data_IF_484879985618
#
_entry.id   IF_484879985618
#
_cell.length_a   1.000
_cell.length_b   1.000
_cell.length_c   1.000
_cell.angle_alpha   90.00
_cell.angle_beta   90.00
_cell.angle_gamma   90.00
#
_symmetry.space_group_name_H-M   'P 1'
#
loop_
_entity.id
_entity.type
_entity.pdbx_description
1 polymer ?
#
# COMPACT_ATOMS: atom_id res chain seq x y z
N UNK A 1 -12.67 -3.30 25.13
CA UNK A 1 -12.15 -4.61 25.25
C UNK A 1 -12.00 -5.19 23.74
N UNK A 2 -11.27 -5.35 23.32
CA UNK A 2 -11.15 -5.50 21.76
C UNK A 2 -11.78 -6.81 21.38
N UNK A 3 -12.95 -6.95 20.77
CA UNK A 3 -13.53 -8.12 20.01
C UNK A 3 -12.76 -9.36 19.52
N UNK A 4 -13.11 -10.57 19.67
CA UNK A 4 -12.46 -11.29 18.92
C UNK A 4 -13.49 -12.28 18.46
N UNK A 5 -13.60 -12.47 16.66
CA UNK A 5 -14.56 -13.05 16.27
C UNK A 5 -14.38 -14.32 16.77
N UNK A 6 -13.29 -15.46 16.94
CA UNK A 6 -13.53 -16.68 17.49
C UNK A 6 -14.33 -16.86 18.66
N UNK A 7 -14.70 -16.03 19.22
CA UNK A 7 -15.40 -15.90 20.64
C UNK A 7 -17.53 -15.89 19.92
N UNK A 8 -17.48 -15.84 19.03
CA UNK A 8 -18.78 -15.79 18.66
C UNK A 8 -18.92 -16.96 17.14
N UNK A 9 -20.07 -17.37 17.32
CA UNK A 9 -20.50 -18.04 15.91
C UNK A 9 -20.91 -17.15 14.87
N UNK A 10 -20.84 -17.67 14.00
CA UNK A 10 -21.30 -16.41 12.93
C UNK A 10 -22.51 -15.70 12.94
N UNK A 11 -23.71 -16.50 13.17
CA UNK A 11 -24.80 -15.83 13.30
C UNK A 11 -25.11 -14.99 14.38
N UNK A 12 -24.63 -15.30 15.60
CA UNK A 12 -24.11 -15.23 17.16
C UNK A 12 -23.43 -13.63 16.90
N UNK A 13 -22.26 -13.78 16.01
CA UNK A 13 -21.64 -12.16 15.84
C UNK A 13 -22.66 -11.48 15.06
N UNK A 14 -23.23 -11.38 13.77
CA UNK A 14 -23.88 -11.26 13.27
C UNK A 14 -25.33 -10.16 13.83
N UNK A 15 -25.79 -10.77 14.90
CA UNK A 15 -27.06 -11.03 15.52
C UNK A 15 -26.17 -9.60 16.68
N UNK A 16 -25.23 -9.68 17.31
CA UNK A 16 -24.69 -8.67 18.39
C UNK A 16 -24.17 -7.44 17.56
N UNK A 17 -23.48 -7.52 15.89
CA UNK A 17 -23.51 -6.41 15.40
C UNK A 17 -24.37 -5.71 15.40
N UNK A 18 -25.44 -6.16 14.84
CA UNK A 18 -27.06 -5.98 14.39
C UNK A 18 -27.99 -5.05 15.50
N UNK A 19 -28.06 -5.40 16.60
CA UNK A 19 -28.32 -5.06 17.95
C UNK A 19 -26.79 -4.05 18.38
N UNK A 20 -26.37 -3.43 17.78
CA UNK A 20 -25.30 -2.43 18.07
C UNK A 20 -24.31 -2.80 19.40
N UNK A 21 -24.22 -3.90 19.68
CA UNK A 21 -23.53 -4.12 21.11
C UNK A 21 -21.79 -4.38 20.33
N UNK A 22 -21.47 -4.94 18.90
CA UNK A 22 -20.32 -4.91 18.52
C UNK A 22 -20.69 -3.38 17.42
N UNK A 23 -19.26 -2.48 18.22
CA UNK A 23 -18.55 -1.49 17.25
C UNK A 23 -18.17 -1.98 15.65
N UNK A 24 -19.12 -1.21 14.88
CA UNK A 24 -18.77 -1.63 13.58
C UNK A 24 -17.22 -1.32 13.30
N UNK A 25 -16.58 -0.23 13.77
CA UNK A 25 -15.27 -0.89 13.84
C UNK A 25 -14.05 -1.68 14.41
N UNK A 26 -14.75 -2.37 15.26
CA UNK A 26 -14.43 -3.64 15.99
C UNK A 26 -14.28 -4.36 15.60
N UNK A 27 -15.71 -4.17 14.85
CA UNK A 27 -16.41 -5.41 13.46
C UNK A 27 -15.24 -5.88 12.73
N UNK A 28 -14.80 -4.61 11.86
CA UNK A 28 -13.63 -4.78 10.59
C UNK A 28 -12.41 -5.04 11.16
N UNK A 29 -11.90 -4.27 12.16
CA UNK A 29 -10.67 -4.93 12.81
C UNK A 29 -10.58 -6.12 13.16
N UNK A 30 -11.43 -7.28 14.07
CA UNK A 30 -11.42 -7.95 14.07
C UNK A 30 -11.23 -9.09 13.03
N UNK A 31 -12.42 -9.08 12.24
CA UNK A 31 -12.44 -9.47 10.68
C UNK A 31 -11.18 -9.34 10.29
N UNK A 32 -10.80 -8.18 9.79
CA UNK A 32 -9.31 -8.50 9.15
C UNK A 32 -8.29 -8.67 9.95
N UNK A 33 -7.75 -9.22 11.24
CA UNK A 33 -6.48 -9.73 11.75
C UNK A 33 -7.27 -11.06 11.10
N UNK A 34 -8.17 -11.84 10.87
CA UNK A 34 -8.19 -13.27 10.77
C UNK A 34 -8.32 -13.91 9.06
N UNK A 35 -8.50 -12.65 8.61
CA UNK A 35 -8.43 -12.66 6.82
C UNK A 35 -7.07 -12.93 6.84
N UNK A 36 -6.41 -11.83 7.34
CA UNK A 36 -5.15 -11.82 7.04
C UNK A 36 -3.87 -12.96 7.90
N UNK A 37 -4.63 -13.55 9.04
CA UNK A 37 -3.68 -14.63 10.11
C UNK A 37 -3.68 -15.53 8.90
N UNK A 38 -2.49 -16.37 8.50
CA UNK A 38 -1.85 -17.41 8.54
C UNK A 38 -2.35 -18.60 9.16
N UNK A 39 -2.81 -18.49 10.49
CA UNK A 39 -3.37 -19.10 11.36
C UNK A 39 -4.30 -20.16 11.13
N UNK A 40 -4.90 -21.00 10.65
CA UNK A 40 -6.13 -22.02 10.70
C UNK A 40 -7.31 -21.87 11.66
N UNK A 41 -6.86 -20.70 12.90
CA UNK A 41 -7.75 -21.00 13.82
C UNK A 41 -8.91 -21.07 13.63
N UNK A 42 -9.56 -20.07 12.37
CA UNK A 42 -10.72 -19.86 12.33
C UNK A 42 -11.03 -20.96 10.37
N UNK A 43 -11.98 -22.08 10.56
CA UNK A 43 -12.03 -22.72 9.23
C UNK A 43 -12.88 -21.75 8.14
N UNK A 44 -12.36 -22.40 6.99
CA UNK A 44 -13.20 -21.39 5.37
C UNK A 44 -14.52 -21.85 5.94
N UNK A 45 -15.10 -22.64 6.26
CA UNK A 45 -16.64 -22.55 6.55
C UNK A 45 -17.44 -21.95 7.37
N UNK A 46 -16.39 -21.48 8.55
CA UNK A 46 -16.95 -20.22 9.24
C UNK A 46 -16.68 -18.99 8.72
N UNK A 47 -15.81 -18.57 7.94
CA UNK A 47 -16.12 -17.69 6.64
C UNK A 47 -17.48 -17.75 5.83
N UNK A 48 -17.88 -18.75 5.35
CA UNK A 48 -18.43 -18.97 4.42
C UNK A 48 -20.01 -18.52 5.39
N UNK A 49 -19.77 -19.46 6.80
CA UNK A 49 -21.36 -18.97 7.54
C UNK A 49 -21.38 -17.68 8.11
N UNK A 50 -20.41 -17.04 7.98
CA UNK A 50 -20.30 -15.38 8.35
C UNK A 50 -20.98 -14.53 7.09
N UNK A 51 -20.48 -14.71 5.64
CA UNK A 51 -20.69 -14.44 4.14
C UNK A 51 -22.08 -14.54 4.11
N UNK A 52 -22.42 -15.72 4.77
CA UNK A 52 -24.18 -16.00 4.03
C UNK A 52 -24.78 -15.22 5.23
N UNK A 53 -24.47 -15.06 6.92
CA UNK A 53 -25.29 -14.77 7.25
C UNK A 53 -25.37 -13.05 7.05
N UNK A 54 -24.25 -12.07 7.21
CA UNK A 54 -23.96 -10.80 6.89
C UNK A 54 -24.89 -10.68 5.12
N UNK A 55 -24.80 -11.38 4.28
CA UNK A 55 -25.48 -11.18 2.93
C UNK A 55 -27.14 -11.41 3.36
N UNK A 56 -27.53 -12.32 4.30
CA UNK A 56 -29.11 -12.52 5.23
C UNK A 56 -29.08 -11.04 5.74
N UNK A 57 -28.79 -10.44 6.38
CA UNK A 57 -29.01 -9.33 7.18
C UNK A 57 -29.15 -8.26 6.38
N UNK A 58 -28.24 -8.04 5.55
CA UNK A 58 -28.10 -7.05 4.15
C UNK A 58 -29.38 -6.92 3.81
N UNK A 59 -29.74 -8.43 2.72
CA UNK A 59 -31.32 -8.66 2.03
C UNK A 59 -32.63 -8.18 2.87
N UNK A 60 -32.52 -8.01 4.48
CA UNK A 60 -33.43 -7.65 4.98
C UNK A 60 -33.71 -6.22 5.19
N UNK A 61 -32.56 -5.25 5.22
CA UNK A 61 -32.75 -3.86 5.65
C UNK A 61 -31.47 -3.35 4.71
N UNK A 62 -31.32 -2.98 3.31
CA UNK A 62 -30.40 -2.81 2.57
C UNK A 62 -30.00 -1.19 2.97
N UNK A 63 -30.70 -0.40 3.31
CA UNK A 63 -30.48 0.85 3.71
C UNK A 63 -30.09 1.07 5.22
N UNK A 64 -30.10 0.18 6.41
CA UNK A 64 -29.90 0.00 7.77
C UNK A 64 -28.97 -0.50 7.38
N UNK A 65 -28.32 -1.50 7.28
CA UNK A 65 -27.40 -2.40 7.32
C UNK A 65 -26.07 -2.22 6.38
N UNK A 66 -25.80 -1.05 5.08
CA UNK A 66 -24.97 -0.90 4.41
C UNK A 66 -23.36 -1.34 4.70
N UNK A 67 -23.24 -1.42 6.14
CA UNK A 67 -21.52 -1.74 5.97
C UNK A 67 -21.56 -3.57 6.64
N UNK A 68 -22.81 -4.08 6.76
CA UNK A 68 -22.91 -5.25 6.26
C UNK A 68 -22.75 -5.80 5.45
N UNK A 69 -22.81 -5.49 4.27
CA UNK A 69 -22.14 -5.47 2.75
C UNK A 69 -20.73 -5.87 2.42
N UNK A 70 -20.52 -4.72 2.74
CA UNK A 70 -19.00 -4.41 3.06
C UNK A 70 -18.56 -5.37 4.33
N UNK A 71 -18.48 -5.57 5.46
CA UNK A 71 -18.28 -6.39 5.95
C UNK A 71 -18.11 -7.94 5.20
N UNK A 72 -19.22 -8.24 4.64
CA UNK A 72 -19.15 -9.71 3.75
C UNK A 72 -18.26 -9.93 2.54
N UNK A 73 -18.42 -8.83 1.77
CA UNK A 73 -17.21 -8.73 0.75
C UNK A 73 -15.47 -9.10 1.59
N UNK A 74 -15.00 -7.91 2.95
CA UNK A 74 -13.74 -8.43 3.35
C UNK A 74 -14.10 -9.59 4.24
N UNK A 75 -15.26 -10.32 4.42
CA UNK A 75 -14.58 -11.58 5.13
C UNK A 75 -14.83 -12.61 4.06
N UNK A 76 -15.02 -12.26 2.80
CA UNK A 76 -15.25 -13.21 1.71
C UNK A 76 -13.84 -13.08 1.01
N UNK A 77 -13.24 -12.03 1.31
CA UNK A 77 -11.82 -12.08 1.32
C UNK A 77 -10.93 -13.26 1.76
N UNK A 78 -11.25 -13.81 2.78
CA UNK A 78 -10.47 -14.99 3.55
C UNK A 78 -11.14 -16.51 2.82
N UNK A 79 -12.00 -16.32 1.76
CA UNK A 79 -12.20 -17.90 0.83
C UNK A 79 -11.73 -17.57 -0.75
N UNK A 80 -10.77 -16.39 -0.99
CA UNK A 80 -10.01 -16.13 -2.10
C UNK A 80 -9.37 -17.53 -2.83
N UNK A 81 -9.88 -17.90 -4.22
CA UNK A 81 -9.47 -18.95 -4.90
C UNK A 81 -10.31 -20.34 -4.67
N UNK A 82 -11.13 -20.20 -4.11
CA UNK A 82 -12.53 -21.35 -3.51
C UNK A 82 -13.59 -21.00 -4.99
N UNK A 83 -13.97 -21.94 -4.85
CA UNK A 83 -15.65 -21.60 -5.24
C UNK A 83 -16.62 -21.19 -5.16
N UNK A 84 -16.66 -21.07 -3.28
CA UNK A 84 -17.65 -20.58 -2.49
C UNK A 84 -17.56 -18.81 -2.61
N UNK A 85 -16.11 -18.74 -2.97
CA UNK A 85 -15.87 -16.79 -3.34
C UNK A 85 -16.34 -16.56 -4.29
N UNK A 86 -16.29 -17.35 -5.39
CA UNK A 86 -16.63 -17.28 -6.82
C UNK A 86 -18.17 -16.90 -6.74
N UNK A 87 -18.69 -17.41 -6.28
CA UNK A 87 -20.29 -18.15 -5.78
C UNK A 87 -20.55 -16.95 -5.39
N UNK A 88 -19.98 -16.19 -4.27
CA UNK A 88 -20.57 -15.16 -3.20
C UNK A 88 -19.92 -13.74 -3.82
N UNK A 89 -18.99 -13.92 -5.10
CA UNK A 89 -19.26 -12.58 -6.02
C UNK A 89 -20.20 -12.38 -7.00
N UNK A 90 -20.98 -13.61 -7.48
CA UNK A 90 -21.89 -13.50 -7.96
C UNK A 90 -22.98 -13.35 -7.38
N UNK A 91 -23.35 -13.18 -5.89
CA UNK A 91 -24.29 -12.76 -5.23
C UNK A 91 -23.75 -11.38 -5.15
N UNK A 92 -22.96 -10.98 -4.73
CA UNK A 92 -22.44 -9.48 -4.61
C UNK A 92 -23.13 -8.16 -5.68
N UNK A 93 -22.45 -9.17 -6.91
CA UNK A 93 -23.21 -8.68 -7.97
C UNK A 93 -24.72 -8.27 -8.64
N UNK A 94 -25.35 -9.32 -7.92
CA UNK A 94 -26.84 -9.08 -8.09
C UNK A 94 -27.64 -8.76 -7.28
N UNK A 95 -27.36 -8.81 -5.79
CA UNK A 95 -27.53 -7.59 -5.00
C UNK A 95 -26.73 -6.67 -5.16
N UNK A 96 -26.01 -6.25 -5.82
CA UNK A 96 -25.21 -4.49 -5.80
C UNK A 96 -26.32 -4.02 -7.07
N UNK A 97 -26.80 -4.88 -8.01
CA UNK A 97 -28.12 -4.41 -9.07
C UNK A 97 -29.34 -4.36 -8.93
N UNK A 98 -29.42 -5.22 -8.18
CA UNK A 98 -31.10 -5.39 -7.59
C UNK A 98 -31.36 -3.89 -6.47
N UNK A 99 -30.35 -3.81 -5.72
CA UNK A 99 -30.63 -3.07 -4.42
C UNK A 99 -30.71 -1.47 -5.29
N UNK A 100 -32.08 -0.86 -5.45
CA UNK A 100 -32.93 0.25 -5.20
C UNK A 100 -32.45 1.32 -4.03
N UNK A 101 -31.03 1.08 -3.77
CA UNK A 101 -30.72 1.97 -3.08
C UNK A 101 -31.13 3.59 -3.59
N UNK A 102 -32.08 4.66 -3.10
CA UNK A 102 -31.80 5.65 -3.30
C UNK A 102 -30.84 6.73 -3.45
N UNK A 103 -30.75 7.23 -4.77
CA UNK A 103 -29.00 7.49 -4.94
C UNK A 103 -28.76 8.64 -4.13
N UNK A 104 -28.38 8.79 -3.19
CA UNK A 104 -27.67 9.09 -1.63
C UNK A 104 -27.63 8.39 -0.59
N UNK A 105 -27.04 7.04 -0.97
CA UNK A 105 -26.35 5.98 0.09
C UNK A 105 -24.85 5.50 -0.07
N UNK A 106 -23.92 5.68 0.87
CA UNK A 106 -22.48 6.05 0.21
C UNK A 106 -21.69 4.76 0.02
N UNK A 107 -22.33 3.65 1.33
CA UNK A 107 -21.84 2.28 1.41
C UNK A 107 -22.03 1.83 -0.09
N UNK A 108 -23.42 1.74 -0.51
CA UNK A 108 -24.13 1.56 -1.92
C UNK A 108 -22.29 1.87 -3.27
N UNK A 109 -21.97 3.00 -3.09
CA UNK A 109 -21.33 3.40 -4.21
C UNK A 109 -20.17 2.45 -3.84
N UNK A 110 -19.63 2.63 -2.40
CA UNK A 110 -18.21 1.74 -1.98
C UNK A 110 -18.23 0.33 -2.54
N UNK A 111 -19.07 -0.53 -1.90
CA UNK A 111 -19.27 -1.56 -1.95
C UNK A 111 -19.39 -2.23 -3.51
N UNK A 112 -20.17 -1.25 -4.57
CA UNK A 112 -20.14 -1.64 -5.82
C UNK A 112 -19.26 -1.09 -6.05
N UNK A 113 -18.41 -0.68 -6.28
CA UNK A 113 -16.90 -0.30 -6.21
C UNK A 113 -15.54 -1.65 -5.71
N UNK A 114 -16.46 -1.71 -5.19
CA UNK A 114 -15.05 -2.90 -4.30
C UNK A 114 -15.69 -4.02 -5.24
N UNK A 115 -17.23 -4.57 -5.65
CA UNK A 115 -17.33 -5.96 -6.15
C UNK A 115 -16.89 -5.83 -7.85
N UNK A 116 -17.43 -4.49 -8.30
CA UNK A 116 -16.59 -4.09 -9.51
C UNK A 116 -15.12 -4.74 -9.91
N UNK A 117 -13.87 -4.04 -9.00
CA UNK A 117 -12.84 -4.33 -8.75
C UNK A 117 -12.47 -5.49 -8.69
N UNK A 118 -13.20 -6.39 -7.87
CA UNK A 118 -12.47 -7.84 -7.63
C UNK A 118 -13.35 -8.67 -9.55
N UNK A 119 -13.73 -8.42 -9.64
CA UNK A 119 -14.28 -8.50 -10.92
C UNK A 119 -13.85 -8.20 -12.14
N UNK A 120 -12.48 -7.52 -11.97
CA UNK A 120 -11.76 -6.73 -13.20
C UNK A 120 -12.62 -6.30 -13.93
N UNK A 121 -14.08 -5.30 -13.69
CA UNK A 121 -14.39 -4.23 -14.49
C UNK A 121 -14.03 -2.98 -13.84
N UNK A 122 -12.98 -2.67 -13.86
CA UNK A 122 -12.21 -1.44 -13.16
C UNK A 122 -12.79 -0.43 -13.49
N UNK A 123 -13.44 0.25 -14.97
CA UNK A 123 -14.32 1.30 -16.20
C UNK A 123 -15.41 1.60 -14.62
N UNK A 124 -15.92 0.19 -14.76
CA UNK A 124 -17.11 0.51 -13.73
C UNK A 124 -17.10 0.57 -12.24
N UNK A 125 -15.92 0.19 -11.94
CA UNK A 125 -15.37 0.45 -10.08
C UNK A 125 -14.80 1.22 -10.20
N UNK A 126 -14.28 1.85 -11.13
CA UNK A 126 -13.71 3.62 -10.98
C UNK A 126 -14.93 4.70 -10.74
N UNK A 127 -16.28 4.79 -11.96
CA UNK A 127 -17.32 4.60 -12.32
C UNK A 127 -17.99 5.30 -10.58
N UNK A 128 -17.99 3.85 -9.84
CA UNK A 128 -18.68 3.80 -8.51
C UNK A 128 -18.34 4.43 -7.41
N UNK A 129 -16.64 4.72 -7.25
CA UNK A 129 -16.13 5.13 -6.43
C UNK A 129 -16.49 6.96 -6.14
N UNK A 130 -16.14 6.93 -7.92
CA UNK A 130 -15.97 8.68 -8.27
C UNK A 130 -17.86 8.83 -7.55
N UNK A 131 -18.70 8.07 -7.74
CA UNK A 131 -19.94 8.77 -7.28
C UNK A 131 -20.01 9.01 -5.50
N UNK A 132 -19.22 7.67 -5.33
CA UNK A 132 -18.93 7.34 -3.46
C UNK A 132 -18.29 8.87 -3.04
N UNK A 133 -17.73 8.95 -4.03
CA UNK A 133 -16.50 10.05 -3.61
C UNK A 133 -17.24 11.75 -3.50
N UNK A 134 -18.25 11.71 -4.70
CA UNK A 134 -19.05 13.54 -5.34
C UNK A 134 -19.84 13.37 -3.89
N UNK A 135 -20.48 12.06 -3.62
CA UNK A 135 -21.76 12.11 -2.57
C UNK A 135 -21.19 12.33 -0.97
N UNK A 136 -19.31 12.08 -0.46
CA UNK A 136 -19.13 11.56 0.88
C UNK A 136 -17.97 12.34 0.82
N UNK A 137 -18.14 13.73 0.86
CA UNK A 137 -15.64 14.12 1.02
C UNK A 137 -15.12 13.77 2.33
N UNK A 138 -15.99 13.23 3.42
CA UNK A 138 -15.46 12.72 4.67
C UNK A 138 -16.11 10.57 4.92
N UNK A 139 -15.58 10.26 4.56
CA UNK A 139 -15.74 8.80 4.72
C UNK A 139 -15.50 7.92 6.29
N UNK A 140 -16.24 7.01 6.41
CA UNK A 140 -16.40 6.49 7.32
C UNK A 140 -14.52 6.22 7.85
N UNK A 141 -14.22 6.07 9.14
CA UNK A 141 -12.63 5.34 9.58
C UNK A 141 -12.07 4.46 8.65
N UNK A 142 -12.50 3.64 8.82
CA UNK A 142 -12.33 2.55 8.52
C UNK A 142 -12.50 1.81 6.69
N UNK A 143 -13.17 2.94 5.94
CA UNK A 143 -12.70 3.78 4.61
C UNK A 143 -11.36 4.29 4.70
N UNK A 144 -10.65 5.06 5.27
CA UNK A 144 -9.73 5.95 5.53
C UNK A 144 -8.50 4.85 5.27
N UNK A 145 -8.21 3.68 5.00
CA UNK A 145 -7.25 3.11 4.12
C UNK A 145 -7.54 2.34 3.16
N UNK A 146 -6.90 3.42 2.14
CA UNK A 146 -6.97 2.26 0.62
C UNK A 146 -8.29 3.45 0.01
N UNK A 147 -9.26 3.03 0.66
CA UNK A 147 -10.62 3.45 0.05
C UNK A 147 -10.62 5.41 -0.12
N UNK A 148 -10.33 6.60 0.58
CA UNK A 148 -10.57 8.01 0.02
C UNK A 148 -9.94 7.81 -1.23
N UNK A 149 -8.93 7.30 -1.40
CA UNK A 149 -7.82 7.67 -2.56
C UNK A 149 -8.44 6.77 -3.98
N UNK A 150 -9.44 6.33 -3.88
CA UNK A 150 -10.39 6.17 -5.20
C UNK A 150 -11.19 7.63 -5.26
N UNK A 151 -11.14 8.51 -3.93
CA UNK A 151 -12.11 9.54 -4.46
C UNK A 151 -11.77 10.47 -5.58
N UNK A 152 -10.10 10.76 -5.54
CA UNK A 152 -9.55 11.90 -7.04
C UNK A 152 -9.12 10.56 -7.70
N UNK A 153 -9.23 10.93 -8.98
CA UNK A 153 -9.95 9.70 -10.52
C UNK A 153 -8.73 9.09 -10.91
N UNK A 154 -9.02 7.98 -11.16
CA UNK A 154 -8.16 6.87 -12.42
C UNK A 154 -8.12 7.63 -13.57
N UNK A 155 -8.94 8.88 -13.78
CA UNK A 155 -9.63 9.37 -14.53
C UNK A 155 -8.02 10.95 -15.15
N UNK A 156 -7.81 10.96 -16.55
CA UNK A 156 -6.55 11.68 -16.96
C UNK A 156 -6.75 13.58 -16.32
N UNK A 157 -7.72 13.73 -16.09
CA UNK A 157 -8.21 15.72 -15.81
C UNK A 157 -7.42 15.62 -13.96
N UNK A 158 -7.38 14.99 -13.18
CA UNK A 158 -6.68 15.68 -12.14
C UNK A 158 -5.62 14.63 -11.56
N UNK A 159 -4.71 13.55 -12.63
CA UNK A 159 -3.08 13.81 -12.65
C UNK A 159 -2.59 15.13 -13.85
N UNK A 160 -2.10 16.01 -12.57
CA UNK A 160 -1.07 17.02 -13.28
C UNK A 160 -1.30 18.36 -12.88
N UNK A 161 -2.36 18.46 -11.63
CA UNK A 161 -2.98 19.56 -10.52
C UNK A 161 -2.23 19.35 -9.30
N UNK A 162 -2.12 18.53 -8.89
CA UNK A 162 -1.20 18.47 -7.60
C UNK A 162 0.34 18.85 -7.50
N UNK A 163 0.34 19.73 -6.97
CA UNK A 163 1.94 20.53 -7.09
C UNK A 163 2.81 19.70 -5.75
N UNK A 164 3.61 18.54 -6.27
CA UNK A 164 4.24 18.04 -5.46
C UNK A 164 5.54 18.37 -5.03
N UNK A 165 5.63 19.61 -3.37
CA UNK A 165 5.85 20.53 -2.99
C UNK A 165 7.46 20.21 -2.87
N UNK A 166 7.91 18.97 -2.75
CA UNK A 166 9.45 18.81 -3.01
C UNK A 166 10.31 18.97 -3.98
N UNK A 167 11.43 19.61 -3.53
CA UNK A 167 12.42 20.12 -4.42
C UNK A 167 13.27 19.15 -3.92
N UNK A 168 14.19 18.43 -5.01
CA UNK A 168 14.87 17.15 -4.85
C UNK A 168 16.03 17.96 -4.90
N UNK A 169 17.12 17.91 -3.50
CA UNK A 169 17.90 18.36 -3.41
C UNK A 169 19.25 17.15 -3.44
N UNK A 170 20.39 17.35 -4.84
CA UNK A 170 21.56 15.97 -4.58
C UNK A 170 22.75 16.75 -3.70
N UNK A 171 22.83 15.94 -2.43
CA UNK A 171 23.68 16.13 -1.61
C UNK A 171 25.37 15.09 -1.52
N UNK A 172 25.28 14.21 -2.16
CA UNK A 172 26.03 13.34 -3.02
C UNK A 172 25.77 12.07 -3.42
N UNK A 173 26.79 12.26 -4.43
CA UNK A 173 27.11 11.11 -5.88
C UNK A 173 27.49 9.36 -4.57
N UNK A 174 26.49 8.45 -4.90
CA UNK A 174 27.29 7.29 -5.08
C UNK A 174 28.88 6.77 -5.74
N UNK A 175 29.96 6.25 -5.54
CA UNK A 175 31.00 6.32 -6.50
C UNK A 175 30.84 4.50 -6.44
N UNK A 176 29.83 3.61 -6.64
CA UNK A 176 29.54 2.41 -6.65
C UNK A 176 29.67 2.00 -7.87
N UNK A 177 30.07 1.20 -8.60
CA UNK A 177 30.11 0.56 -9.87
C UNK A 177 29.34 -0.71 -9.93
N UNK A 178 28.21 -1.04 -9.13
CA UNK A 178 27.09 -1.47 -9.37
C UNK A 178 26.37 -1.38 -10.61
N UNK A 179 25.69 -2.45 -11.17
CA UNK A 179 24.34 -2.24 -12.67
C UNK A 179 22.97 -1.44 -11.89
N UNK A 180 23.34 -1.57 -10.54
CA UNK A 180 21.77 -1.28 -9.91
C UNK A 180 21.98 0.05 -8.68
N UNK A 181 20.61 0.33 -8.35
CA UNK A 181 20.65 1.39 -7.55
C UNK A 181 19.59 1.11 -6.41
N UNK A 182 19.64 0.90 -5.55
CA UNK A 182 18.79 0.73 -4.00
C UNK A 182 18.41 1.76 -3.47
N UNK A 183 17.05 2.29 -3.77
CA UNK A 183 16.58 3.63 -3.75
C UNK A 183 16.00 3.54 -2.00
N UNK A 184 15.85 4.05 -1.28
CA UNK A 184 15.08 4.38 0.15
C UNK A 184 14.89 5.53 0.21
N UNK A 185 13.61 5.92 0.89
CA UNK A 185 13.03 7.13 1.21
C UNK A 185 12.67 6.86 2.72
N UNK A 186 13.02 8.34 3.56
CA UNK A 186 13.01 7.91 4.94
C UNK A 186 13.16 9.47 5.14
N UNK A 187 12.04 9.75 6.80
CA UNK A 187 12.23 10.51 7.55
C UNK A 187 14.11 10.72 8.18
N UNK A 188 14.63 11.77 8.94
CA UNK A 188 15.60 11.38 9.63
C UNK A 188 15.97 10.50 10.73
N UNK A 189 14.56 10.19 11.48
CA UNK A 189 14.72 9.47 12.88
C UNK A 189 14.28 7.83 12.45
N UNK A 190 13.80 7.56 11.19
CA UNK A 190 13.73 6.30 10.13
C UNK A 190 15.17 5.77 10.05
N UNK A 191 16.17 7.02 9.12
CA UNK A 191 17.37 6.73 8.59
C UNK A 191 18.47 6.60 9.91
N UNK A 192 17.96 7.36 11.51
CA UNK A 192 18.77 6.76 12.26
C UNK A 192 18.71 5.43 12.60
N UNK A 193 16.96 5.05 12.69
CA UNK A 193 16.80 4.06 13.55
C UNK A 193 17.17 2.87 12.70
N UNK A 194 17.34 2.78 11.12
CA UNK A 194 16.98 1.62 10.20
C UNK A 194 18.36 1.74 9.32
N UNK A 195 18.89 3.22 8.94
CA UNK A 195 19.87 3.57 7.93
C UNK A 195 21.44 2.17 8.03
N UNK A 196 21.71 2.55 9.19
CA UNK A 196 23.28 1.78 9.39
C UNK A 196 22.93 0.11 9.23
N UNK A 197 21.76 -0.43 10.34
CA UNK A 197 21.71 -1.99 9.63
C UNK A 197 21.34 -2.08 7.94
N UNK A 198 20.37 -1.67 7.38
CA UNK A 198 19.95 -1.55 6.39
C UNK A 198 21.43 -1.89 5.25
N UNK A 199 21.84 -0.46 5.48
CA UNK A 199 23.69 -0.16 4.54
C UNK A 199 24.25 -1.81 4.58
N UNK A 200 24.56 -2.01 6.20
CA UNK A 200 25.39 -2.90 6.30
C UNK A 200 24.80 -4.33 6.14
N UNK A 201 23.54 -4.80 6.16
CA UNK A 201 23.09 -5.89 5.50
C UNK A 201 23.20 -6.01 4.07
N UNK A 202 23.25 -4.47 3.35
CA UNK A 202 23.10 -4.67 1.45
C UNK A 202 24.61 -5.04 1.23
N UNK A 203 25.41 -4.29 1.91
CA UNK A 203 26.79 -4.26 1.67
C UNK A 203 27.42 -5.65 2.31
N UNK A 204 26.89 -6.77 2.90
CA UNK A 204 27.18 -8.29 3.44
C UNK A 204 26.88 -8.67 2.28
N UNK A 205 25.62 -8.48 1.59
CA UNK A 205 24.80 -9.40 0.29
C UNK A 205 25.24 -9.19 -0.86
N UNK A 206 25.78 -7.89 -0.94
CA UNK A 206 26.53 -7.48 -2.15
C UNK A 206 27.19 -5.75 -1.93
N UNK A 207 29.04 -6.48 -1.99
CA UNK A 207 30.09 -5.56 -1.27
C UNK A 207 30.39 -4.23 -2.85
N UNK A 208 29.36 -4.46 -3.48
CA UNK A 208 29.34 -3.77 -4.63
C UNK A 208 28.08 -2.46 -4.78
N UNK A 209 26.98 -3.19 -4.02
CA UNK A 209 26.06 -2.17 -4.08
C UNK A 209 25.69 -0.61 -3.89
N UNK A 210 25.18 -0.02 -4.85
CA UNK A 210 25.00 0.98 -4.74
C UNK A 210 23.35 1.59 -3.59
N UNK A 211 24.21 2.38 -2.96
CA UNK A 211 22.52 2.68 -1.61
C UNK A 211 22.20 4.22 -2.32
N UNK A 212 20.84 4.67 -2.37
CA UNK A 212 20.79 6.11 -2.36
C UNK A 212 19.46 6.00 -1.20
N UNK A 213 19.93 6.94 -0.22
CA UNK A 213 18.85 7.44 0.92
C UNK A 213 18.64 8.80 0.23
N UNK A 214 17.11 9.01 0.19
CA UNK A 214 16.31 9.93 -0.07
C UNK A 214 15.65 10.13 1.81
N UNK A 215 16.16 11.54 1.70
CA UNK A 215 16.09 12.02 3.40
C UNK A 215 14.33 13.53 3.34
N UNK A 216 13.54 12.97 4.29
CA UNK A 216 12.33 14.00 3.58
C UNK A 216 12.82 14.77 4.97
N UNK A 217 12.91 16.13 5.05
CA UNK A 217 12.89 16.89 5.80
C UNK A 217 14.34 16.57 6.86
N UNK A 218 15.32 16.73 6.22
CA UNK A 218 16.80 16.29 6.93
C UNK A 218 16.93 17.44 7.89
N UNK A 219 17.08 16.56 9.29
CA UNK A 219 17.41 17.94 10.77
C UNK A 219 19.05 18.04 10.20
N UNK A 220 19.09 19.35 10.43
CA UNK A 220 20.26 19.84 10.15
C UNK A 220 21.77 19.48 10.76
N UNK A 221 22.85 19.47 9.43
CA UNK A 221 23.60 18.59 9.70
C UNK A 221 24.20 17.59 9.77
N UNK A 222 22.91 16.59 9.37
CA UNK A 222 22.48 14.93 8.91
C UNK A 222 23.92 14.14 8.27
N UNK A 223 24.93 14.51 7.86
CA UNK A 223 25.97 13.89 7.66
C UNK A 223 27.21 13.63 9.02
N UNK A 224 26.89 15.22 9.87
CA UNK A 224 27.93 15.17 10.85
C UNK A 224 27.45 14.06 11.48
N UNK A 225 26.03 14.20 11.82
CA UNK A 225 25.14 13.40 12.92
C UNK A 225 24.87 11.59 12.74
N UNK A 226 25.17 11.30 11.23
CA UNK A 226 24.50 9.81 10.83
C UNK A 226 25.94 9.66 9.98
N UNK A 227 27.22 9.24 10.82
CA UNK A 227 28.48 9.27 10.32
C UNK A 227 28.51 7.94 9.19
N UNK A 228 28.11 6.94 8.81
CA UNK A 228 27.98 6.09 7.88
C UNK A 228 27.53 6.94 6.57
N UNK A 229 26.51 7.51 6.35
CA UNK A 229 26.43 8.14 5.20
C UNK A 229 27.47 8.72 4.69
N UNK A 230 28.70 9.08 5.28
CA UNK A 230 30.18 9.62 4.78
C UNK A 230 30.99 8.44 3.59
N UNK A 231 30.14 7.12 3.39
CA UNK A 231 30.36 6.14 2.87
C UNK A 231 30.68 6.39 1.38
N UNK A 232 31.39 6.30 0.85
CA UNK A 232 31.62 6.40 -0.40
C UNK A 232 30.76 5.79 -1.82
N UNK A 233 30.03 4.64 -1.43
CA UNK A 233 29.04 3.80 -1.93
C UNK A 233 27.58 4.10 -1.35
N UNK A 234 27.39 5.45 -0.96
CA UNK A 234 26.02 6.10 -0.28
C UNK A 234 26.09 7.43 -1.44
N UNK A 235 24.49 7.25 -1.98
CA UNK A 235 24.16 8.35 -2.36
C UNK A 235 23.49 9.15 -1.32
N UNK A 236 23.01 10.38 -1.44
CA UNK A 236 22.20 11.03 -0.48
C UNK A 236 21.60 12.15 -1.39
N UNK A 237 20.39 12.50 -1.05
CA UNK A 237 19.80 13.54 -1.42
C UNK A 237 18.80 13.98 -0.49
N UNK A 238 18.32 14.78 -0.62
CA UNK A 238 16.83 15.37 0.34
C UNK A 238 15.44 16.16 -0.44
N UNK A 239 14.68 16.72 -0.05
CA UNK A 239 13.80 17.52 0.17
C UNK A 239 12.87 18.13 1.12
N UNK A 240 12.94 19.32 1.47
CA UNK A 240 11.78 20.00 2.49
C UNK A 240 11.21 20.42 2.37
N UNK A 241 10.07 20.08 2.82
CA UNK A 241 8.25 19.84 2.91
C UNK A 241 7.33 20.13 3.85
N UNK A 242 6.67 21.48 3.77
CA UNK A 242 5.51 21.74 5.26
C UNK A 242 4.46 21.10 4.78
N UNK A 243 3.98 20.15 5.37
CA UNK A 243 2.91 18.87 4.78
C UNK A 243 2.72 17.97 6.52
N UNK A 244 1.25 17.95 6.39
CA UNK A 244 0.77 17.05 7.58
C UNK A 244 0.77 16.04 7.44
N UNK A 245 0.61 15.46 6.04
CA UNK A 245 1.27 14.06 5.95
C UNK A 245 1.93 13.20 5.70
N UNK A 246 3.22 13.55 6.65
CA UNK A 246 4.79 13.61 6.25
C UNK A 246 5.25 11.88 5.87
N UNK A 247 4.71 11.22 6.98
CA UNK A 247 4.89 9.50 6.75
C UNK A 247 4.45 9.20 5.50
N UNK A 248 2.97 9.41 4.75
CA UNK A 248 2.39 9.03 3.57
C UNK A 248 3.58 9.50 2.72
N UNK A 249 3.80 11.00 2.68
CA UNK A 249 4.88 12.03 2.17
C UNK A 249 6.17 10.75 2.25
N UNK A 250 6.78 10.54 2.65
CA UNK A 250 7.96 9.99 3.06
C UNK A 250 8.02 8.74 2.14
N UNK A 251 6.50 7.73 2.36
CA UNK A 251 7.00 6.82 1.61
C UNK A 251 6.93 6.53 0.28
N UNK A 252 6.26 7.46 -0.16
CA UNK A 252 5.27 7.89 -2.02
C UNK A 252 6.89 8.39 -2.62
N UNK A 253 7.62 9.26 -1.75
CA UNK A 253 8.62 10.01 -2.32
C UNK A 253 9.46 9.13 -2.96
N UNK A 254 10.10 8.28 -2.64
CA UNK A 254 10.78 6.84 -3.78
C UNK A 254 10.37 6.81 -4.93
N UNK A 255 9.26 7.11 -5.04
CA UNK A 255 8.89 6.87 -6.65
C UNK A 255 8.68 7.81 -7.18
N UNK A 256 8.24 9.12 -6.67
CA UNK A 256 8.35 10.46 -7.43
C UNK A 256 10.07 10.65 -7.81
N UNK A 257 10.99 10.55 -7.03
CA UNK A 257 12.04 10.54 -7.42
C UNK A 257 12.49 9.52 -8.50
N UNK A 258 12.21 8.24 -8.55
CA UNK A 258 12.48 6.68 -9.13
C UNK A 258 13.29 7.47 -11.27
N UNK A 259 12.80 7.73 -11.62
CA UNK A 259 13.25 8.49 -12.57
C UNK A 259 13.92 8.68 -12.35
N UNK A 260 14.35 10.23 -12.05
CA UNK A 260 15.74 11.27 -11.69
C UNK A 260 16.45 10.38 -10.84
N UNK A 261 16.78 9.39 -10.26
CA UNK A 261 17.58 8.67 -9.99
C UNK A 261 17.95 7.91 -10.43
N UNK A 262 17.47 6.69 -11.47
CA UNK A 262 17.66 6.19 -12.40
C UNK A 262 18.59 6.83 -13.68
N UNK A 263 17.94 8.33 -14.04
CA UNK A 263 18.97 9.13 -15.14
C UNK A 263 20.35 9.57 -14.31
N UNK A 264 20.05 10.02 -13.30
CA UNK A 264 21.22 10.17 -12.32
C UNK A 264 22.75 8.93 -12.26
N UNK A 265 22.06 8.07 -12.12
CA UNK A 265 23.38 7.08 -12.15
C UNK A 265 23.27 6.08 -13.21
N UNK A 266 22.22 6.25 -13.91
CA UNK A 266 22.31 5.47 -15.49
C UNK A 266 22.30 4.12 -14.85
N UNK A 267 21.40 3.41 -14.55
CA UNK A 267 21.11 2.11 -13.91
C UNK A 267 19.62 1.98 -12.97
N UNK A 268 19.29 0.16 -13.63
CA UNK A 268 18.38 -0.41 -13.03
C UNK A 268 18.04 0.35 -11.57
N UNK A 269 16.72 0.31 -10.81
CA UNK A 269 16.44 0.95 -9.47
C UNK A 269 15.86 -0.06 -8.99
N UNK A 270 16.23 -0.15 -7.85
CA UNK A 270 15.32 -1.11 -6.80
C UNK A 270 15.07 -0.43 -5.75
N UNK A 271 13.82 -0.23 -6.04
CA UNK A 271 12.95 0.55 -4.56
C UNK A 271 12.32 -0.06 -3.46
N UNK A 272 12.65 0.29 -2.12
CA UNK A 272 12.78 -0.96 -0.77
C UNK A 272 12.03 0.32 -0.18
N UNK A 273 11.27 -0.26 1.06
CA UNK A 273 11.24 0.39 2.19
C UNK A 273 13.06 0.28 3.17
N UNK A 274 13.14 1.07 4.10
CA UNK A 274 14.09 1.38 4.79
C UNK A 274 14.24 0.16 6.08
N UNK A 275 12.89 -0.32 6.24
CA UNK A 275 12.63 -1.62 7.53
C UNK A 275 12.82 -2.49 6.70
N UNK A 276 12.99 -3.24 5.60
CA UNK A 276 13.12 -4.54 5.04
C UNK A 276 14.31 -5.32 5.59
N UNK A 277 14.73 -6.52 5.45
CA UNK A 277 15.62 -7.07 5.59
C UNK A 277 15.70 -8.16 4.16
N UNK A 278 16.55 -7.30 3.57
CA UNK A 278 17.17 -9.15 2.31
C UNK A 278 18.00 -9.54 2.79
N UNK A 279 17.40 -11.02 2.32
CA UNK A 279 18.03 -12.36 2.09
C UNK A 279 18.68 -12.47 1.25
N UNK A 280 18.71 -12.22 0.07
CA UNK A 280 19.46 -12.25 -1.52
C UNK A 280 20.15 -10.70 -1.63
N UNK A 281 20.94 -11.14 -2.57
CA UNK A 281 21.77 -9.85 -2.75
C UNK A 281 21.14 -8.63 -4.07
N UNK A 282 21.04 -7.47 -3.67
CA UNK A 282 20.07 -6.74 -4.91
C UNK A 282 20.20 -6.97 -5.84
N UNK A 283 21.34 -7.38 -6.51
CA UNK A 283 22.07 -7.53 -7.80
C UNK A 283 21.35 -8.87 -8.35
N UNK A 284 20.62 -9.75 -7.33
CA UNK A 284 19.99 -11.11 -8.01
C UNK A 284 18.74 -10.79 -7.53
N UNK A 285 17.98 -9.89 -7.15
CA UNK A 285 16.93 -9.63 -7.15
C UNK A 285 16.56 -9.19 -8.91
N UNK A 286 17.77 -7.96 -9.08
CA UNK A 286 17.47 -7.77 -10.57
C UNK A 286 17.27 -8.66 -11.73
N UNK A 287 18.82 -9.86 -11.31
CA UNK A 287 18.49 -10.64 -12.82
C UNK A 287 17.61 -11.92 -12.48
N UNK A 288 16.73 -11.67 -11.24
CA UNK A 288 15.57 -12.57 -11.56
C UNK A 288 14.35 -11.83 -11.89
N UNK A 289 14.74 -10.74 -12.35
CA UNK A 289 13.16 -10.14 -13.12
C UNK A 289 13.65 -10.11 -14.65
N UNK A 290 12.91 -10.93 -15.30
CA UNK A 290 13.16 -11.29 -16.66
C UNK A 290 11.77 -10.23 -17.27
N UNK A 291 11.01 -9.20 -16.55
CA UNK A 291 10.41 -8.25 -17.16
C UNK A 291 10.88 -7.35 -17.40
N UNK A 292 10.22 -5.81 -17.42
CA UNK A 292 10.86 -4.53 -17.81
C UNK A 292 11.01 -4.39 -16.41
N UNK A 293 10.34 -4.62 -15.14
CA UNK A 293 9.81 -4.78 -13.94
C UNK A 293 9.66 -5.83 -13.21
N UNK A 294 9.68 -5.55 -11.76
CA UNK A 294 9.60 -6.78 -10.59
C UNK A 294 8.41 -6.01 -9.69
N UNK A 295 7.60 -6.96 -9.36
CA UNK A 295 6.70 -5.84 -8.07
C UNK A 295 6.26 -7.48 -7.21
N UNK A 296 5.59 -7.05 -6.24
CA UNK A 296 5.50 -7.87 -5.15
C UNK A 296 3.91 -8.22 -5.15
N UNK A 297 3.27 -9.31 -5.68
CA UNK A 297 1.74 -9.67 -6.08
C UNK A 297 1.07 -10.73 -4.95
N UNK A 298 -0.22 -10.06 -4.60
CA UNK A 298 -0.88 -10.63 -3.70
C UNK A 298 -2.23 -11.20 -4.25
N UNK A 299 -1.98 -12.41 -5.41
CA UNK A 299 -2.67 -12.58 -6.14
C UNK A 299 -4.29 -13.06 -5.57
N UNK A 300 -4.09 -13.96 -4.00
CA UNK A 300 -4.55 -14.65 -3.62
C UNK A 300 -6.01 -13.65 -2.27
N UNK A 301 -5.30 -13.43 -1.36
CA UNK A 301 -5.65 -12.64 -0.22
C UNK A 301 -5.95 -10.65 -1.10
N UNK A 302 -4.75 -10.72 -2.26
CA UNK A 302 -4.97 -9.31 -2.34
C UNK A 302 -5.76 -8.38 -3.40
N UNK A 303 -6.46 -9.45 -4.12
CA UNK A 303 -7.47 -9.19 -5.70
C UNK A 303 -8.66 -8.62 -4.07
N UNK A 304 -8.53 -8.79 -3.29
CA UNK A 304 -10.03 -8.71 -2.54
C UNK A 304 -9.92 -6.71 -1.95
N UNK A 305 -9.04 -6.01 -2.13
CA UNK A 305 -8.56 -4.98 -1.78
C UNK A 305 -7.26 -4.26 -2.54
N UNK A 306 -7.93 -3.11 -3.57
CA UNK A 306 -6.40 -2.57 -4.33
C UNK A 306 -5.50 -2.53 -3.85
N UNK A 307 -5.68 -1.44 -2.48
CA UNK A 307 -4.22 -1.53 -1.48
C UNK A 307 -3.58 -2.48 -0.89
N UNK A 308 -3.98 -3.95 -1.75
CA UNK A 308 -3.67 -5.04 -0.98
C UNK A 308 -2.74 -6.11 -2.02
N UNK A 309 -3.09 -5.73 -3.24
CA UNK A 309 -3.31 -5.90 -4.51
C UNK A 309 -1.49 -6.11 -4.81
N UNK A 310 -0.78 -4.84 -4.85
CA UNK A 310 0.80 -4.81 -4.95
C UNK A 310 1.10 -4.35 -3.75
N UNK A 311 2.29 -5.17 -2.65
CA UNK A 311 2.77 -4.59 -2.06
C UNK A 311 4.10 -3.76 -2.47
N UNK A 312 4.47 -2.55 -2.08
CA UNK A 312 4.82 -1.11 -2.26
C UNK A 312 6.69 -1.49 -1.47
N UNK A 313 6.48 -2.18 -0.51
CA UNK A 313 7.84 -2.90 0.22
C UNK A 313 8.96 -2.95 -0.51
N UNK A 314 9.11 -3.54 -1.97
CA UNK A 314 9.84 -3.83 -3.04
C UNK A 314 9.37 -4.25 -3.76
N UNK A 315 9.93 -2.65 -4.98
CA UNK A 315 9.60 -2.98 -6.37
C UNK A 315 11.10 -3.24 -7.23
N UNK A 316 11.30 -3.95 -8.43
CA UNK A 316 12.51 -3.56 -9.52
C UNK A 316 12.09 -2.93 -10.65
N UNK A 317 12.81 -1.91 -11.19
CA UNK A 317 12.35 -1.31 -12.41
C UNK A 317 14.02 -1.02 -13.22
N UNK A 318 13.95 -2.13 -14.40
CA UNK A 318 15.56 -1.80 -15.09
C UNK A 318 15.25 -0.65 -16.12
N UNK A 319 16.42 -0.18 -16.46
CA UNK A 319 16.51 1.57 -17.46
C UNK A 319 15.67 1.14 -18.80
N UNK A 320 14.33 0.92 -18.79
CA UNK A 320 13.92 1.14 -20.32
C UNK A 320 12.68 1.91 -20.09
N UNK A 321 12.56 2.38 -21.46
CA UNK A 321 11.27 3.17 -21.61
C UNK A 321 9.76 2.83 -21.11
N UNK A 322 9.84 1.42 -20.81
CA UNK A 322 8.37 0.63 -20.19
C UNK A 322 8.52 0.86 -18.64
N UNK A 323 9.33 0.32 -17.88
CA UNK A 323 9.35 0.81 -16.91
C UNK A 323 9.84 2.61 -16.58
N UNK A 324 10.25 3.67 -17.66
CA UNK A 324 10.27 4.55 -17.01
C UNK A 324 8.81 5.04 -17.09
N UNK A 325 8.08 4.93 -17.94
CA UNK A 325 6.78 5.43 -18.39
C UNK A 325 5.57 4.35 -17.24
N UNK A 326 5.65 3.34 -16.53
CA UNK A 326 5.83 2.94 -15.04
C UNK A 326 5.70 3.84 -14.08
N UNK A 327 6.88 4.45 -13.44
CA UNK A 327 7.05 5.20 -12.53
C UNK A 327 6.75 5.94 -12.93
N UNK A 328 6.35 6.84 -14.21
CA UNK A 328 5.67 8.37 -14.65
C UNK A 328 4.39 7.74 -14.42
N UNK A 329 3.69 6.86 -14.33
CA UNK A 329 2.24 6.50 -13.91
C UNK A 329 2.04 6.51 -12.80
N UNK A 330 2.90 6.14 -11.64
CA UNK A 330 3.13 5.83 -10.26
C UNK A 330 2.84 7.78 -9.66
N UNK A 331 3.48 8.42 -10.45
CA UNK A 331 3.97 9.87 -9.94
C UNK A 331 2.79 10.11 -9.93
N UNK A 332 2.42 10.53 -11.39
CA UNK A 332 1.53 11.09 -11.97
C UNK A 332 -0.08 11.00 -11.01
N UNK A 333 -0.48 9.41 -9.98
CA UNK A 333 -1.24 8.93 -9.72
C UNK A 333 -0.73 9.76 -8.19
N UNK A 334 0.35 9.43 -7.33
CA UNK A 334 0.73 10.07 -6.18
C UNK A 334 0.23 11.84 -6.56
N UNK A 335 0.79 12.26 -7.77
CA UNK A 335 0.60 13.82 -7.51
C UNK A 335 -0.96 14.24 -7.62
N UNK A 336 -1.69 13.10 -8.35
CA UNK A 336 -3.26 13.74 -8.39
C UNK A 336 -4.11 13.21 -7.47
N UNK A 337 -3.63 12.51 -6.22
CA UNK A 337 -4.23 11.80 -5.10
C UNK A 337 -3.96 12.08 -3.70
N UNK A 338 -2.87 12.97 -3.47
CA UNK A 338 -1.75 13.59 -2.54
C UNK A 338 -2.78 14.12 -1.91
N UNK A 339 -3.20 14.03 -0.98
CA UNK A 339 -3.84 15.34 -0.28
C UNK A 339 -3.76 15.47 1.45
N UNK A 340 -2.86 16.45 1.39
CA UNK A 340 -1.99 16.79 2.70
C UNK A 340 -3.40 17.14 3.76
N UNK A 341 -4.54 17.29 3.63
CA UNK A 341 -5.68 17.35 5.06
C UNK A 341 -6.18 15.87 4.54
N UNK A 342 -6.33 15.09 3.86
CA UNK A 342 -6.91 14.02 4.27
C UNK A 342 -5.55 12.49 4.66
N UNK A 343 -5.91 11.64 5.41
CA UNK A 343 -4.84 10.15 6.13
C UNK A 343 -5.04 9.53 4.41
N UNK A 344 -3.97 9.48 3.75
CA UNK A 344 -3.33 8.68 2.39
C UNK A 344 -2.78 7.74 2.90
N UNK A 345 -2.73 6.93 3.86
CA UNK A 345 -2.08 5.73 4.16
C UNK A 345 -2.58 4.59 3.45
N UNK A 346 -1.22 4.35 2.65
CA UNK A 346 -0.92 2.73 1.31
C UNK A 346 -0.98 4.09 0.02
N UNK A 347 -0.92 5.03 0.31
CA UNK A 347 -0.91 5.81 -1.20
C UNK A 347 -0.10 5.01 -2.30
N UNK A 348 1.46 4.66 -1.93
CA UNK A 348 2.09 4.00 -2.85
C UNK A 348 1.61 2.61 -3.30
N UNK A 349 0.93 1.58 -2.29
CA UNK A 349 0.46 0.85 -2.98
C UNK A 349 -0.87 0.81 -3.92
N UNK A 350 -1.41 1.47 -3.92
CA UNK A 350 -2.34 2.45 -4.74
C UNK A 350 -1.97 2.59 -6.17
N UNK A 351 -1.12 3.52 -5.66
CA UNK A 351 -0.33 3.97 -6.88
C UNK A 351 0.09 2.77 -8.21
N UNK A 352 1.04 1.66 -7.39
CA UNK A 352 1.51 0.67 -8.16
C UNK A 352 0.20 0.06 -8.64
N UNK A 353 -0.89 -0.56 -7.59
CA UNK A 353 -1.79 -1.02 -8.49
C UNK A 353 -2.92 0.01 -9.56
N UNK A 354 -2.68 0.85 -9.52
CA UNK A 354 -3.11 1.39 -10.68
C UNK A 354 -2.27 1.48 -11.94
N UNK A 355 -1.17 2.22 -11.46
CA UNK A 355 0.32 1.96 -12.68
C UNK A 355 0.07 0.17 -13.19
N UNK A 356 -0.07 -0.66 -12.42
CA UNK A 356 -0.16 -1.92 -12.71
C UNK A 356 -1.29 -2.30 -14.05
N UNK A 357 -2.27 -1.65 -13.57
CA UNK A 357 -3.72 -2.00 -14.79
C UNK A 357 -3.76 -0.96 -15.75
N UNK A 358 -3.30 0.11 -15.76
CA UNK A 358 -2.68 1.36 -17.11
C UNK A 358 -1.92 0.64 -17.90
N UNK A 359 -1.07 -0.37 -17.20
CA UNK A 359 0.26 -0.98 -18.17
C UNK A 359 0.41 -2.35 -18.51
N UNK A 360 -1.51 -3.18 -18.47
CA UNK A 360 -1.60 -4.44 -18.43
C UNK A 360 -1.08 -5.61 -19.12
N UNK A 361 -0.40 -4.84 -20.37
CA UNK A 361 0.01 -5.16 -21.27
C UNK A 361 1.75 -5.04 -20.94
N UNK A 362 2.66 -4.68 -20.48
CA UNK A 362 3.74 -4.32 -20.20
C UNK A 362 4.10 -5.63 -19.29
N UNK A 363 5.43 -6.57 -19.36
CA UNK A 363 6.02 -7.60 -19.07
C UNK A 363 6.19 -7.11 -17.87
N UNK A 364 5.87 -8.07 -16.89
CA UNK A 364 6.47 -7.96 -15.11
C UNK A 364 6.72 -9.51 -14.56
N UNK A 365 7.61 -9.20 -13.61
CA UNK A 365 7.80 -10.54 -12.58
C UNK A 365 7.17 -10.41 -11.52
N UNK A 366 6.59 -11.05 -10.93
CA UNK A 366 6.14 -11.59 -9.70
C UNK A 366 7.06 -11.35 -8.72
N UNK A 367 7.89 -11.04 -7.91
CA UNK A 367 8.76 -10.99 -6.99
C UNK A 367 8.46 -12.28 -6.14
N UNK A 368 7.03 -12.36 -5.62
CA UNK A 368 7.08 -13.49 -4.62
C UNK A 368 7.10 -14.37 -4.97
N UNK A 369 6.42 -15.17 -6.64
CA UNK A 369 6.58 -16.17 -7.19
C UNK A 369 8.35 -16.59 -7.42
N UNK A 370 9.60 -15.72 -7.40
CA UNK A 370 10.74 -15.52 -7.59
C UNK A 370 11.35 -15.75 -6.05
N UNK A 371 10.68 -16.24 -5.14
CA UNK A 371 11.17 -16.32 -4.02
C UNK A 371 12.14 -15.27 -3.36
N UNK A 372 11.72 -14.28 -3.82
CA UNK A 372 12.26 -12.83 -3.35
C UNK A 372 11.80 -12.83 -1.90
N UNK A 373 12.15 -13.04 -0.83
CA UNK A 373 11.23 -12.73 0.70
C UNK A 373 11.61 -11.67 1.07
N UNK A 374 10.01 -11.24 1.17
CA UNK A 374 9.65 -9.88 1.83
C UNK A 374 9.57 -9.59 3.46
N UNK A 375 11.00 -9.56 4.45
CA UNK A 375 11.09 -9.65 5.55
C UNK A 375 11.02 -8.44 6.16
N UNK A 376 10.49 -8.01 7.06
CA UNK A 376 10.74 -6.67 8.42
C UNK A 376 12.15 -7.40 8.77
N UNK A 377 12.32 -5.85 9.91
CA UNK A 377 13.35 -6.25 10.66
C UNK A 377 12.65 -6.19 12.36
N UNK A 378 13.30 -7.71 13.22
CA UNK A 378 12.04 -8.28 13.74
C UNK A 378 12.04 -7.48 14.98
N UNK A 379 12.45 -6.13 15.23
CA UNK A 379 12.77 -5.03 16.77
C UNK A 379 11.89 -3.98 15.63
N UNK A 380 10.62 -3.72 15.38
CA UNK A 380 9.91 -2.81 14.77
C UNK A 380 9.74 -1.80 16.15
N UNK A 381 9.37 -2.03 17.32
CA UNK A 381 8.90 -0.91 18.43
C UNK A 381 10.34 -0.36 18.99
N UNK A 382 11.32 -0.65 19.18
CA UNK A 382 12.37 -0.39 19.86
C UNK A 382 12.62 0.51 18.63
N UNK A 383 13.01 0.26 17.59
CA UNK A 383 13.15 0.67 16.25
C UNK A 383 12.69 2.46 16.08
N UNK A 384 11.33 2.36 16.05
CA UNK A 384 10.51 3.24 16.24
C UNK A 384 10.35 4.14 17.55
N UNK A 385 10.59 3.24 18.86
CA UNK A 385 11.37 4.18 19.77
C UNK A 385 12.74 4.96 19.78
N UNK A 386 13.81 4.55 18.64
CA UNK A 386 14.65 5.30 18.43
C UNK A 386 14.56 6.37 17.21
N UNK A 387 13.96 5.79 16.52
CA UNK A 387 13.37 7.04 15.38
C UNK A 387 12.73 8.09 16.17
N UNK A 388 12.23 7.92 17.29
CA UNK A 388 11.36 8.93 17.53
C UNK A 388 12.56 9.72 18.49
N UNK A 389 13.19 8.74 19.75
CA UNK A 389 14.12 9.13 20.29
C UNK A 389 15.45 10.25 19.21
N UNK A 390 15.19 10.16 18.66
CA UNK A 390 16.39 10.68 17.26
C UNK A 390 15.93 12.14 16.92
N UNK A 391 14.55 12.34 16.57
CA UNK A 391 14.00 13.61 16.45
C UNK A 391 14.05 14.26 17.58
N UNK A 392 13.61 14.00 18.74
CA UNK A 392 13.29 15.03 19.76
C UNK A 392 14.02 15.62 19.97
N UNK A 393 15.41 14.51 19.77
CA UNK A 393 16.38 14.99 20.39
C UNK A 393 16.99 16.29 19.49
N UNK A 394 16.49 16.29 18.70
CA UNK A 394 17.04 17.94 17.17
C UNK A 394 15.92 18.54 17.45
N UNK A 395 15.03 18.84 18.20
CA UNK A 395 14.06 19.81 18.20
C UNK A 395 12.65 19.19 16.97
N UNK A 396 12.60 18.20 16.58
CA UNK A 396 11.76 17.71 15.90
C UNK A 396 10.61 17.03 16.76
N UNK A 397 9.66 17.55 16.48
CA UNK A 397 8.88 16.72 17.60
C UNK A 397 7.38 15.49 16.95
#
# INVERSE_FOLDING_TARGET
MAIDIKDYSPSSFVSELMNSRIQIAEAFSSVRAYVHSSKKDIQNEWFENLVNELLKAFEQDPEKFGFVFELAVFANARLAGTAVFKKNLERFLTLSRNITLKAGNCEYFFAKGMVNYILGDYKKAEKSFQLYAKNYPRPPLFHRTGGPMYRNPYGPKVCGQGHFPGCLEIVKYSKSKTTNVVLVSCDSGYLAAYGKDFFDLIKKLDPLSCIHFHVINPVKDILKKIRFLNNDDIGLSFERVDISQIKTYSSVSRYLIAVKIMDLYDKDVIISDIDLSFKISPKDVVNLVDGDFGLYINEHKGRCFPWTYVLAGLGVYKKNLNSISFLENISSFINGVFDDEENCWMLDQMALEYALRRNENMPFSDLRKLGCPLSQFSDRPQRRKLAKNFLTKFGED
#
